data_IF_252138464020
#
_entry.id   IF_252138464020
#
_cell.length_a   1.000
_cell.length_b   1.000
_cell.length_c   1.000
_cell.angle_alpha   90.00
_cell.angle_beta   90.00
_cell.angle_gamma   90.00
#
_symmetry.space_group_name_H-M   'P 1'
#
loop_
_entity.id
_entity.type
_entity.pdbx_description
1 polymer ?
#
# COMPACT_ATOMS: atom_id res chain seq x y z
N UNK A 1 12.44 -0.11 2.49
CA UNK A 1 13.22 -0.32 1.42
C UNK A 1 12.43 -1.20 0.28
N UNK A 2 12.41 -2.33 0.16
CA UNK A 2 11.65 -3.57 -0.90
C UNK A 2 10.85 -2.26 -1.49
N UNK A 3 9.65 -2.01 -0.35
CA UNK A 3 8.60 -1.30 -1.50
C UNK A 3 9.35 -0.40 -2.57
N UNK A 4 10.26 0.70 -1.99
CA UNK A 4 11.01 1.60 -2.56
C UNK A 4 11.19 0.91 -3.99
N UNK A 5 12.18 -0.45 -4.35
CA UNK A 5 12.31 -1.19 -5.21
C UNK A 5 11.30 -1.43 -6.28
N UNK A 6 9.97 -2.00 -5.61
CA UNK A 6 8.96 -1.90 -6.12
C UNK A 6 8.31 -0.90 -6.75
N UNK A 7 8.19 -0.09 -6.33
CA UNK A 7 8.15 1.07 -6.77
C UNK A 7 8.67 1.47 -8.04
N UNK A 8 10.05 1.62 -8.18
CA UNK A 8 11.13 1.66 -9.30
C UNK A 8 10.81 0.96 -10.45
N UNK A 9 10.21 -0.37 -9.99
CA UNK A 9 10.47 -1.13 -10.82
C UNK A 9 8.47 -0.52 -11.98
N UNK A 10 8.12 -0.27 -10.69
CA UNK A 10 6.64 0.16 -11.49
C UNK A 10 6.46 1.08 -12.68
N UNK A 11 7.47 1.88 -12.21
CA UNK A 11 7.83 3.82 -12.42
C UNK A 11 8.49 3.14 -14.07
N UNK A 12 9.65 2.49 -14.12
CA UNK A 12 10.80 1.83 -14.61
C UNK A 12 9.37 1.31 -16.28
N UNK A 13 8.81 0.50 -15.44
CA UNK A 13 7.80 0.14 -16.82
C UNK A 13 6.35 0.77 -17.25
N UNK A 14 6.53 1.77 -17.11
CA UNK A 14 5.69 3.10 -17.46
C UNK A 14 4.27 2.68 -16.44
N UNK A 15 3.90 1.94 -15.34
CA UNK A 15 2.85 2.07 -14.67
C UNK A 15 2.59 3.20 -13.62
N UNK A 16 1.33 3.54 -14.03
CA UNK A 16 1.10 4.41 -12.35
C UNK A 16 1.29 4.13 -11.62
N UNK A 17 2.21 4.64 -10.53
CA UNK A 17 2.33 4.34 -9.68
C UNK A 17 2.01 5.50 -8.56
N UNK A 18 0.46 5.32 -7.66
CA UNK A 18 0.65 6.03 -6.54
C UNK A 18 0.48 5.48 -5.25
N UNK A 19 1.59 6.38 -4.46
CA UNK A 19 1.81 6.08 -3.38
C UNK A 19 0.82 6.90 -2.22
N UNK A 20 0.18 5.87 -1.28
CA UNK A 20 0.04 6.68 -0.05
C UNK A 20 1.12 6.06 1.24
N UNK A 21 1.28 7.54 1.87
CA UNK A 21 2.82 7.89 2.42
C UNK A 21 1.65 8.74 3.63
N UNK A 22 2.24 7.61 4.59
CA UNK A 22 1.92 8.39 6.42
C UNK A 22 2.94 8.81 7.41
N UNK A 23 3.98 8.25 6.18
CA UNK A 23 4.83 8.86 7.15
C UNK A 23 6.07 9.31 6.49
N UNK A 24 6.05 10.00 5.24
CA UNK A 24 6.93 11.45 4.38
C UNK A 24 8.06 10.55 3.80
N UNK A 25 8.58 9.40 4.02
CA UNK A 25 9.72 8.89 3.30
C UNK A 25 9.99 8.56 1.63
N UNK A 26 8.85 8.53 1.00
CA UNK A 26 8.56 8.30 -0.50
C UNK A 26 9.32 9.02 -1.28
N UNK A 27 9.17 10.71 -0.78
CA UNK A 27 9.93 11.78 -1.76
C UNK A 27 11.45 11.35 -2.19
N UNK A 28 11.49 10.40 -1.49
CA UNK A 28 13.19 9.87 -1.82
C UNK A 28 13.30 9.45 -3.75
N UNK A 29 12.01 9.12 -4.26
CA UNK A 29 11.67 8.49 -5.65
C UNK A 29 11.97 9.61 -6.59
N UNK A 30 12.30 11.35 -6.25
CA UNK A 30 12.45 12.03 -6.52
C UNK A 30 14.00 12.25 -6.84
N UNK A 31 14.71 11.32 -6.27
CA UNK A 31 16.08 12.09 -5.77
C UNK A 31 16.51 11.05 -6.68
N UNK A 32 18.03 11.40 -7.10
CA UNK A 32 18.73 10.24 -7.88
C UNK A 32 19.25 8.98 -6.78
N UNK A 33 19.78 8.42 -7.22
CA UNK A 33 20.57 6.78 -6.60
C UNK A 33 21.76 6.94 -5.59
N UNK A 34 22.13 8.28 -5.47
CA UNK A 34 23.17 9.02 -4.49
C UNK A 34 22.70 9.45 -3.76
N UNK A 35 21.20 10.15 -3.69
CA UNK A 35 20.81 11.24 -2.95
C UNK A 35 20.78 12.48 -3.54
N UNK A 36 21.07 12.27 -4.57
CA UNK A 36 21.69 13.79 -5.73
C UNK A 36 21.45 13.46 -7.15
N UNK A 37 20.49 14.52 -7.57
CA UNK A 37 20.07 15.09 -8.96
C UNK A 37 18.88 14.53 -9.05
N UNK A 38 18.22 14.35 -10.37
CA UNK A 38 16.53 14.06 -10.75
C UNK A 38 16.73 12.32 -10.80
N UNK A 39 15.29 11.94 -9.42
CA UNK A 39 14.98 10.66 -9.88
C UNK A 39 13.80 10.86 -10.99
N UNK A 40 12.93 10.09 -10.44
CA UNK A 40 11.60 9.99 -11.15
C UNK A 40 10.21 11.16 -11.01
N UNK A 41 9.74 10.92 -12.38
CA UNK A 41 8.64 12.03 -12.63
C UNK A 41 7.44 11.42 -12.15
N UNK A 42 7.98 12.02 -10.79
CA UNK A 42 6.53 11.64 -9.67
C UNK A 42 6.02 12.80 -8.92
N UNK A 43 4.73 12.97 -9.00
CA UNK A 43 4.40 14.64 -8.17
C UNK A 43 3.98 14.19 -6.88
N UNK A 44 3.95 15.07 -5.94
CA UNK A 44 4.19 14.78 -4.58
C UNK A 44 3.01 16.01 -4.01
N UNK A 45 2.07 15.76 -3.26
CA UNK A 45 1.08 15.90 -2.64
C UNK A 45 0.62 16.21 -1.21
N UNK A 46 0.76 17.16 -1.02
CA UNK A 46 1.13 17.05 0.84
C UNK A 46 2.74 16.94 1.72
N UNK A 47 2.80 17.25 2.63
CA UNK A 47 3.86 16.92 3.29
C UNK A 47 4.97 17.91 3.36
N UNK A 48 6.55 17.85 3.61
CA UNK A 48 6.86 19.04 3.92
C UNK A 48 7.84 19.26 1.86
N UNK A 49 7.88 18.13 1.50
CA UNK A 49 8.52 17.53 0.09
C UNK A 49 7.51 18.26 -0.95
N UNK A 50 6.03 18.36 -0.27
CA UNK A 50 4.87 18.58 -1.51
C UNK A 50 4.82 19.63 -2.92
N UNK A 51 4.39 19.34 -3.91
CA UNK A 51 4.94 20.49 -5.62
C UNK A 51 3.61 21.21 -4.63
N UNK A 52 2.24 20.60 -4.04
CA UNK A 52 1.02 21.42 -3.45
C UNK A 52 0.31 21.16 -2.18
N UNK A 53 -0.20 21.39 -1.67
CA UNK A 53 -0.74 21.19 -0.06
C UNK A 53 -1.44 20.21 -0.61
N UNK A 54 -2.22 19.75 0.54
CA UNK A 54 -3.38 19.00 0.54
C UNK A 54 -4.00 19.46 1.58
N UNK A 55 -5.57 19.45 1.41
CA UNK A 55 -6.59 20.11 2.08
C UNK A 55 -7.45 18.59 2.44
N UNK A 56 -8.25 18.36 3.59
CA UNK A 56 -9.27 17.78 3.96
C UNK A 56 -10.12 17.44 2.96
N UNK A 57 -10.43 18.24 2.07
CA UNK A 57 -11.78 18.03 1.22
C UNK A 57 -11.33 17.82 0.07
N UNK A 58 -10.10 17.66 -0.54
CA UNK A 58 -9.57 17.28 -1.85
C UNK A 58 -9.29 16.30 -2.42
N UNK A 59 -9.76 15.27 -1.60
CA UNK A 59 -9.57 13.74 -1.57
C UNK A 59 -10.31 13.47 -3.38
N UNK A 60 -11.74 13.49 -3.48
CA UNK A 60 -12.47 13.26 -4.44
C UNK A 60 -11.72 14.13 -5.80
N UNK A 61 -11.27 15.21 -6.06
CA UNK A 61 -10.57 16.06 -6.97
C UNK A 61 -9.54 15.46 -7.28
N UNK A 62 -8.30 15.10 -5.88
CA UNK A 62 -7.01 14.20 -6.71
C UNK A 62 -7.16 12.74 -7.21
N UNK A 63 -8.19 12.23 -6.73
CA UNK A 63 -9.11 10.98 -7.48
C UNK A 63 -9.32 10.88 -8.66
N UNK A 64 -9.82 12.27 -9.52
CA UNK A 64 -10.75 12.36 -10.21
C UNK A 64 -9.22 12.91 -11.28
N UNK A 65 -8.41 13.63 -10.77
CA UNK A 65 -7.28 14.01 -11.50
C UNK A 65 -5.90 13.10 -11.70
N UNK A 66 -5.66 12.38 -10.72
CA UNK A 66 -4.65 11.35 -11.37
C UNK A 66 -5.65 9.68 -11.90
N UNK A 67 -6.73 9.66 -11.91
CA UNK A 67 -7.56 9.05 -12.68
C UNK A 67 -7.22 9.48 -14.20
N UNK A 68 -7.86 10.62 -14.32
CA UNK A 68 -7.47 11.60 -15.90
C UNK A 68 -6.48 11.62 -16.80
N UNK A 69 -5.12 12.19 -15.84
CA UNK A 69 -3.76 12.64 -16.27
C UNK A 69 -3.06 11.29 -16.09
N UNK A 70 -3.44 10.57 -15.42
CA UNK A 70 -2.65 8.77 -15.66
C UNK A 70 -1.29 9.07 -14.62
N UNK A 71 -0.99 10.42 -14.34
CA UNK A 71 0.14 10.23 -13.59
C UNK A 71 0.57 10.24 -12.63
N UNK A 72 1.50 9.37 -12.13
CA UNK A 72 2.57 9.14 -10.87
C UNK A 72 2.20 9.46 -9.38
N UNK A 73 1.77 9.63 -8.26
CA UNK A 73 1.95 10.51 -7.32
C UNK A 73 2.32 9.56 -5.78
N UNK A 74 3.07 10.68 -5.45
CA UNK A 74 3.33 10.68 -3.58
C UNK A 74 1.94 11.22 -3.29
N UNK A 75 1.16 10.75 -2.01
CA UNK A 75 0.24 11.24 -1.40
C UNK A 75 0.59 11.56 -0.14
N UNK A 76 1.45 12.55 0.53
CA UNK A 76 1.87 12.37 1.68
C UNK A 76 0.80 13.45 2.59
N UNK A 77 0.84 12.25 3.55
CA UNK A 77 -0.41 12.99 4.99
C UNK A 77 0.18 13.15 6.15
N UNK A 78 1.46 13.70 6.17
CA UNK A 78 1.49 13.83 7.33
C UNK A 78 1.50 15.25 7.43
N UNK A 79 1.07 15.79 6.64
CA UNK A 79 0.52 17.59 6.98
C UNK A 79 -0.68 17.82 7.26
N UNK A 80 -1.62 16.89 7.52
CA UNK A 80 -2.69 16.90 8.36
C UNK A 80 -2.95 17.05 9.55
N UNK A 81 -3.29 17.99 10.17
CA UNK A 81 -3.74 18.41 11.54
C UNK A 81 -3.97 17.52 12.52
N UNK A 82 -4.69 16.53 12.31
CA UNK A 82 -5.74 15.30 12.83
C UNK A 82 -5.82 14.20 11.81
N UNK A 83 -5.93 13.10 12.58
CA UNK A 83 -5.97 11.53 12.05
C UNK A 83 -7.64 11.72 11.33
N UNK A 84 -8.88 12.48 11.93
CA UNK A 84 -9.70 12.50 11.37
C UNK A 84 -9.89 13.25 9.83
N UNK A 85 -8.60 14.24 9.57
CA UNK A 85 -8.90 15.15 8.41
C UNK A 85 -7.91 14.00 7.31
N UNK A 86 -7.25 13.33 7.86
CA UNK A 86 -6.72 12.17 7.06
C UNK A 86 -7.40 11.21 6.88
N UNK A 87 -8.19 10.39 7.62
CA UNK A 87 -9.41 9.39 7.21
C UNK A 87 -10.35 9.99 5.99
N UNK A 88 -11.30 11.46 6.62
CA UNK A 88 -11.77 11.68 5.60
C UNK A 88 -10.69 11.62 4.03
N UNK A 89 -10.21 12.55 3.80
CA UNK A 89 -9.47 12.66 2.87
C UNK A 89 -9.07 11.14 2.14
N UNK A 90 -8.45 10.26 2.50
CA UNK A 90 -8.57 9.07 2.29
C UNK A 90 -10.18 8.27 1.78
N UNK A 91 -10.60 8.52 2.22
CA UNK A 91 -12.08 7.67 2.41
C UNK A 91 -12.93 8.62 1.09
N UNK A 92 -12.39 9.98 0.76
CA UNK A 92 -12.64 10.35 -0.20
C UNK A 92 -12.35 10.26 -1.58
N UNK A 93 -11.04 9.99 -1.67
CA UNK A 93 -10.28 9.87 -2.21
C UNK A 93 -10.29 8.10 -2.67
N UNK A 94 -10.24 7.03 -2.15
CA UNK A 94 -10.29 6.09 -2.39
C UNK A 94 -11.83 5.59 -2.98
N UNK A 95 -12.67 5.91 -1.97
CA UNK A 95 -14.08 6.16 -3.21
C UNK A 95 -14.07 6.84 -4.57
N UNK A 96 -14.03 7.49 -4.57
CA UNK A 96 -13.95 8.13 -5.91
C UNK A 96 -13.02 7.43 -7.13
N UNK A 97 -11.60 7.74 -6.66
CA UNK A 97 -10.95 6.40 -7.35
C UNK A 97 -11.30 5.34 -7.61
N UNK A 98 -11.94 4.70 -6.74
CA UNK A 98 -12.55 3.13 -7.37
C UNK A 98 -13.91 3.42 -8.30
N UNK A 99 -14.73 4.62 -7.94
CA UNK A 99 -15.71 4.74 -9.13
C UNK A 99 -15.21 5.05 -9.93
N UNK A 100 -14.59 5.95 -10.10
CA UNK A 100 -14.34 6.42 -11.50
C UNK A 100 -13.20 5.48 -12.61
N UNK A 101 -12.59 4.47 -11.72
CA UNK A 101 -11.73 3.27 -12.10
C UNK A 101 -12.80 2.61 -12.36
N UNK A 102 -13.63 2.01 -12.26
CA UNK A 102 -14.77 1.23 -13.39
C UNK A 102 -14.77 1.62 -14.56
N UNK A 103 -14.86 2.83 -15.05
CA UNK A 103 -15.44 3.21 -16.00
C UNK A 103 -14.13 3.75 -17.02
N UNK A 104 -12.49 3.48 -16.34
CA UNK A 104 -11.16 3.98 -17.13
C UNK A 104 -10.61 2.97 -16.04
N UNK A 105 -10.52 1.72 -17.08
CA UNK A 105 -9.65 0.61 -16.84
C UNK A 105 -8.66 0.36 -17.10
N UNK A 106 -7.80 1.57 -16.81
CA UNK A 106 -5.95 1.76 -17.17
C UNK A 106 -5.28 0.59 -15.81
N UNK A 107 -4.20 0.63 -16.24
CA UNK A 107 -3.39 -0.33 -15.32
C UNK A 107 -2.98 1.25 -14.49
N UNK A 108 -2.71 0.98 -12.93
CA UNK A 108 -2.10 1.72 -11.28
C UNK A 108 -2.53 0.87 -10.90
N UNK A 109 -1.33 1.19 -10.10
CA UNK A 109 -0.94 0.03 -8.52
C UNK A 109 -0.61 1.31 -7.37
N UNK A 110 -1.61 0.97 -6.26
CA UNK A 110 -2.09 1.78 -5.48
C UNK A 110 -1.15 1.25 -4.11
N UNK A 111 0.07 1.87 -3.92
CA UNK A 111 0.85 1.52 -2.26
C UNK A 111 0.35 1.84 -1.05
N UNK A 112 0.29 1.31 -0.34
CA UNK A 112 -0.35 1.60 1.23
C UNK A 112 1.34 1.52 2.07
N UNK A 113 1.66 2.63 1.72
CA UNK A 113 2.80 2.84 3.05
C UNK A 113 2.10 2.49 4.93
N UNK A 114 2.89 1.74 5.47
CA UNK A 114 1.74 1.29 6.65
C UNK A 114 0.44 1.06 7.09
N UNK A 115 0.05 0.43 5.98
CA UNK A 115 -1.26 -0.70 5.67
C UNK A 115 -2.06 -0.67 6.52
N UNK A 116 -1.73 -0.94 7.83
CA UNK A 116 -2.38 -0.61 9.18
C UNK A 116 -3.39 0.09 9.12
N UNK A 117 -2.87 1.36 8.90
CA UNK A 117 -2.81 3.03 8.75
C UNK A 117 -4.56 3.14 7.80
N UNK A 118 -4.09 2.17 6.84
CA UNK A 118 -5.33 2.57 5.66
C UNK A 118 -6.47 1.68 5.50
N UNK A 119 -5.52 0.27 6.29
CA UNK A 119 -6.48 -1.22 6.32
C UNK A 119 -6.52 -1.61 7.82
N UNK A 120 -7.14 -0.89 8.55
CA UNK A 120 -6.90 -1.40 9.82
C UNK A 120 -7.59 -2.43 10.62
N UNK A 121 -7.13 -3.66 11.00
CA UNK A 121 -7.62 -4.60 11.90
C UNK A 121 -8.97 -4.62 12.50
N UNK A 122 -8.47 -3.52 13.63
CA UNK A 122 -10.22 -2.99 14.68
C UNK A 122 -10.41 -1.15 14.38
N UNK A 123 -10.92 -1.32 13.76
CA UNK A 123 -11.18 -0.09 12.61
C UNK A 123 -12.20 0.56 13.84
N UNK A 124 -12.01 2.30 14.29
CA UNK A 124 -12.64 2.59 15.28
C UNK A 124 -13.85 3.13 13.87
N UNK A 125 -14.93 3.96 14.53
CA UNK A 125 -16.08 4.07 14.14
C UNK A 125 -15.86 5.13 12.65
N UNK A 126 -15.09 6.28 13.19
CA UNK A 126 -14.24 7.08 12.17
C UNK A 126 -13.58 6.47 10.95
N UNK A 127 -13.03 5.19 10.83
CA UNK A 127 -12.24 4.46 9.82
C UNK A 127 -13.09 3.62 8.79
N UNK A 128 -14.33 2.89 9.35
CA UNK A 128 -15.38 2.25 8.36
C UNK A 128 -15.70 2.85 7.34
N UNK A 129 -15.64 3.85 6.94
CA UNK A 129 -15.86 4.61 5.88
C UNK A 129 -14.50 3.95 4.82
N UNK A 130 -13.16 4.53 4.93
CA UNK A 130 -12.03 4.43 4.79
C UNK A 130 -11.77 3.00 4.43
N UNK A 131 -11.78 2.00 5.59
CA UNK A 131 -11.83 0.37 5.40
C UNK A 131 -12.70 -0.09 4.28
N UNK A 132 -13.68 0.70 4.32
CA UNK A 132 -14.81 -0.07 3.41
C UNK A 132 -14.59 0.29 1.73
N UNK A 133 -13.75 1.59 2.07
CA UNK A 133 -13.87 1.76 0.10
C UNK A 133 -11.78 0.86 0.03
N UNK A 134 -11.16 0.74 0.37
CA UNK A 134 -10.30 -0.40 0.35
C UNK A 134 -9.95 -1.74 0.50
N UNK A 135 -11.26 -1.74 1.05
CA UNK A 135 -11.68 -3.64 1.21
C UNK A 135 -12.71 -3.81 -0.67
N UNK A 136 -13.11 -2.54 -0.85
CA UNK A 136 -13.57 -2.75 -2.10
C UNK A 136 -12.82 -2.86 -3.20
N UNK A 137 -11.22 -2.24 -3.20
CA UNK A 137 -10.66 -1.77 -3.99
C UNK A 137 -9.66 -3.08 -3.83
N UNK A 138 -9.37 -4.09 -2.82
CA UNK A 138 -8.74 -5.22 -2.76
C UNK A 138 -9.26 -6.37 -3.34
N UNK A 139 -11.06 -6.24 -3.08
CA UNK A 139 -11.77 -7.28 -3.50
C UNK A 139 -12.12 -7.43 -5.34
N UNK A 140 -12.08 -6.10 -6.05
CA UNK A 140 -12.62 -6.13 -7.11
C UNK A 140 -11.88 -5.37 -8.07
N UNK A 141 -10.68 -4.61 -6.98
CA UNK A 141 -9.75 -3.37 -7.73
C UNK A 141 -9.36 -3.82 -9.84
N UNK A 142 -8.75 -5.07 -8.97
CA UNK A 142 -8.02 -6.29 -10.08
C UNK A 142 -8.76 -6.01 -11.47
N UNK A 143 -9.75 -6.37 -11.72
CA UNK A 143 -11.35 -5.90 -12.75
C UNK A 143 -11.34 -5.02 -13.21
N UNK A 144 -10.18 -3.73 -12.79
CA UNK A 144 -10.67 -2.17 -13.41
C UNK A 144 -9.25 -1.64 -13.55
N UNK A 145 -8.15 -2.66 -13.54
CA UNK A 145 -6.88 -2.24 -13.66
C UNK A 145 -6.27 -1.79 -12.48
N UNK A 146 -6.63 -1.78 -11.05
CA UNK A 146 -5.91 -1.54 -10.20
C UNK A 146 -5.48 -2.65 -9.40
N UNK A 147 -4.00 -2.31 -9.24
CA UNK A 147 -2.66 -3.17 -8.42
C UNK A 147 -2.99 -2.58 -7.07
N UNK A 148 -2.74 -3.03 -5.76
CA UNK A 148 -2.76 -2.70 -4.15
C UNK A 148 -1.50 -3.83 -3.65
N UNK A 149 -0.71 -2.92 -3.44
CA UNK A 149 1.00 -3.45 -2.59
C UNK A 149 0.52 -2.95 -1.62
N UNK A 150 0.25 -3.58 -0.50
CA UNK A 150 0.62 -3.34 1.25
C UNK A 150 2.00 -3.18 2.03
N UNK A 151 2.21 -2.42 2.38
CA UNK A 151 3.68 -2.73 3.31
C UNK A 151 3.09 -2.17 4.84
N UNK A 152 3.53 -3.05 5.79
CA UNK A 152 3.62 -3.12 6.56
C UNK A 152 4.52 -3.78 7.56
N UNK A 153 4.77 -3.35 8.84
CA UNK A 153 5.68 -3.97 9.72
C UNK A 153 4.86 -4.66 10.83
N UNK A 154 3.48 -4.23 11.01
CA UNK A 154 2.93 -4.90 11.70
C UNK A 154 1.40 -5.88 10.98
N UNK A 155 2.13 -6.80 10.53
CA UNK A 155 0.61 -7.67 10.08
C UNK A 155 -0.66 -7.97 10.54
N UNK A 156 -0.57 -8.23 11.57
CA UNK A 156 -1.36 -8.36 12.38
C UNK A 156 -2.31 -7.34 12.87
N UNK A 157 -1.80 -5.86 12.19
CA UNK A 157 -2.72 -4.80 12.72
C UNK A 157 -3.42 -4.24 10.66
N UNK A 158 -3.28 -5.19 10.18
CA UNK A 158 -3.84 -5.67 8.60
C UNK A 158 -5.33 -6.15 8.41
N UNK A 159 -5.89 -5.93 8.18
CA UNK A 159 -7.62 -6.13 8.22
C UNK A 159 -7.38 -7.57 7.79
N UNK A 160 -7.63 -8.37 8.20
CA UNK A 160 -7.22 -10.01 7.66
C UNK A 160 -8.16 -10.45 5.84
N UNK A 161 -9.62 -9.58 6.16
CA UNK A 161 -10.08 -10.18 4.88
C UNK A 161 -9.43 -9.14 3.17
N UNK A 162 -8.27 -8.25 4.19
CA UNK A 162 -8.04 -7.34 2.86
C UNK A 162 -6.15 -8.33 2.10
N UNK A 163 -5.88 -8.82 3.71
CA UNK A 163 -5.11 -9.50 3.87
C UNK A 163 -5.11 -11.20 3.01
N UNK A 164 -6.33 -11.63 3.43
CA UNK A 164 -6.74 -12.94 2.90
C UNK A 164 -6.49 -13.19 1.19
N UNK A 165 -6.41 -11.63 0.81
CA UNK A 165 -7.18 -11.21 -0.27
C UNK A 165 -5.80 -11.68 -1.01
N UNK A 166 -5.02 -11.17 -0.85
CA UNK A 166 -3.30 -10.99 -1.25
C UNK A 166 -3.06 -12.28 -1.89
N UNK A 167 -2.81 -11.98 -3.22
CA UNK A 167 -2.20 -13.34 -4.20
C UNK A 167 -0.68 -13.66 -4.45
N UNK A 168 0.20 -12.61 -3.19
CA UNK A 168 1.64 -12.51 -3.30
C UNK A 168 2.10 -12.15 -1.75
N UNK A 169 2.85 -12.93 -1.26
CA UNK A 169 2.83 -12.34 0.11
C UNK A 169 4.93 -12.54 0.28
N UNK A 170 5.41 -11.02 0.64
CA UNK A 170 6.80 -11.24 0.87
C UNK A 170 7.01 -10.94 2.31
N UNK A 171 7.54 -11.51 3.01
CA UNK A 171 8.04 -11.59 4.38
C UNK A 171 9.33 -11.75 4.66
N UNK A 172 9.59 -10.43 5.13
CA UNK A 172 11.35 -10.15 5.85
C UNK A 172 11.21 -10.51 6.91
N UNK A 173 12.38 -10.22 7.52
CA UNK A 173 12.88 -11.13 8.92
C UNK A 173 12.15 -10.63 9.82
N UNK A 174 11.26 -11.53 10.52
CA UNK A 174 10.01 -10.97 11.33
C UNK A 174 10.79 -11.95 13.46
N UNK A 175 11.14 -11.23 13.95
CA UNK A 175 11.05 -11.98 15.55
C UNK A 175 10.04 -12.18 15.97
N UNK A 176 8.93 -10.94 15.89
CA UNK A 176 7.74 -10.85 16.75
C UNK A 176 6.71 -12.08 17.16
N UNK A 177 6.44 -12.71 17.84
CA UNK A 177 5.60 -14.32 18.30
C UNK A 177 4.49 -14.05 17.25
N UNK A 178 3.55 -12.13 17.57
CA UNK A 178 2.08 -11.86 17.18
C UNK A 178 2.43 -11.59 15.70
N UNK A 179 3.64 -10.53 15.04
CA UNK A 179 3.19 -10.76 13.94
C UNK A 179 3.77 -12.43 12.99
N UNK A 180 4.34 -13.29 13.82
CA UNK A 180 4.70 -14.33 12.73
C UNK A 180 2.63 -15.51 13.02
N UNK A 181 2.74 -15.31 14.01
CA UNK A 181 0.90 -15.42 13.86
C UNK A 181 -0.16 -15.14 12.95
N UNK A 182 0.32 -13.97 12.04
CA UNK A 182 -0.71 -13.14 11.26
C UNK A 182 -0.30 -13.87 10.00
N UNK A 183 1.39 -14.28 9.98
CA UNK A 183 1.45 -14.98 8.83
C UNK A 183 1.24 -16.70 8.79
N UNK A 184 1.08 -16.79 10.10
CA UNK A 184 0.74 -18.62 10.26
C UNK A 184 -0.99 -18.67 9.48
N UNK A 185 -1.57 -17.80 10.09
CA UNK A 185 -3.40 -17.79 9.84
C UNK A 185 -3.39 -17.24 8.08
N UNK A 186 -2.66 -16.35 7.72
CA UNK A 186 -2.61 -16.41 6.40
C UNK A 186 -2.51 -17.78 5.30
N UNK A 187 -1.38 -18.59 6.11
CA UNK A 187 -0.57 -19.57 5.26
C UNK A 187 -1.44 -20.59 4.99
N UNK A 188 -2.22 -20.69 6.82
CA UNK A 188 -3.20 -21.43 6.85
C UNK A 188 -4.43 -21.54 5.74
N UNK A 189 -4.84 -20.23 5.54
CA UNK A 189 -6.03 -19.50 4.85
C UNK A 189 -5.77 -19.97 3.81
N UNK A 190 -4.75 -20.27 2.82
CA UNK A 190 -4.35 -20.65 1.33
C UNK A 190 -3.59 -22.08 1.38
N UNK A 191 -4.39 -22.99 2.25
CA UNK A 191 -4.12 -23.86 2.20
C UNK A 191 -2.31 -24.54 1.96
N UNK A 192 -1.37 -23.77 2.28
CA UNK A 192 -0.03 -24.33 2.18
C UNK A 192 0.43 -25.28 3.30
N UNK A 193 0.72 -26.46 2.47
CA UNK A 193 1.08 -27.81 3.52
C UNK A 193 2.28 -27.18 4.86
N UNK A 194 1.45 -28.27 5.57
CA UNK A 194 2.39 -27.85 7.24
C UNK A 194 3.37 -27.86 7.80
N UNK A 195 4.31 -28.83 6.98
CA UNK A 195 5.95 -29.13 7.09
C UNK A 195 6.30 -27.67 6.73
N UNK A 196 6.60 -27.35 5.12
CA UNK A 196 6.34 -26.13 4.04
C UNK A 196 6.25 -25.06 5.05
N UNK A 197 5.51 -24.80 5.67
CA UNK A 197 5.06 -23.64 6.49
C UNK A 197 5.98 -23.83 7.78
N UNK A 198 5.45 -24.55 8.12
CA UNK A 198 6.03 -24.74 9.76
C UNK A 198 7.90 -24.33 9.29
N UNK A 199 8.55 -24.92 8.82
CA UNK A 199 10.11 -24.67 7.72
C UNK A 199 9.98 -23.08 7.72
N UNK A 200 9.20 -22.63 6.93
CA UNK A 200 9.39 -21.57 6.51
C UNK A 200 9.55 -20.22 7.90
N UNK A 201 8.25 -20.36 8.47
CA UNK A 201 7.91 -19.96 9.83
C UNK A 201 9.38 -19.76 10.59
N UNK A 202 9.91 -20.88 10.44
CA UNK A 202 10.71 -21.29 11.84
C UNK A 202 12.66 -20.34 11.16
N UNK A 203 12.33 -20.70 9.59
CA UNK A 203 13.46 -19.32 9.11
C UNK A 203 13.26 -17.85 8.96
N UNK A 204 12.48 -17.56 9.29
CA UNK A 204 11.83 -16.26 9.66
C UNK A 204 13.24 -15.07 10.12
N UNK A 205 13.02 -15.82 11.52
CA UNK A 205 14.25 -14.82 12.47
C UNK A 205 15.47 -14.89 12.35
N UNK A 206 15.83 -15.59 11.11
CA UNK A 206 17.47 -15.88 11.09
C UNK A 206 17.02 -14.80 9.36
N UNK A 207 16.50 -14.62 8.89
CA UNK A 207 16.75 -13.95 7.51
C UNK A 207 17.79 -12.63 7.82
N UNK A 208 18.66 -12.36 6.93
CA UNK A 208 19.22 -10.99 6.76
C UNK A 208 18.79 -9.94 6.33
N UNK A 209 19.08 -9.21 6.56
CA UNK A 209 18.77 -7.81 5.39
C UNK A 209 18.78 -7.85 4.45
N UNK A 210 17.64 -7.70 3.63
CA UNK A 210 17.45 -8.15 2.18
C UNK A 210 16.99 -9.41 1.15
N UNK A 211 16.73 -10.27 2.72
CA UNK A 211 16.09 -11.92 2.23
C UNK A 211 14.92 -11.23 2.91
N UNK A 212 13.76 -12.14 1.78
CA UNK A 212 12.59 -12.56 1.96
C UNK A 212 12.06 -13.66 1.75
N UNK A 213 10.99 -14.44 2.35
CA UNK A 213 10.30 -15.57 2.24
C UNK A 213 9.14 -14.90 0.96
N UNK A 214 9.26 -16.05 0.01
CA UNK A 214 7.79 -15.66 -0.72
C UNK A 214 6.91 -16.59 -1.16
N UNK A 215 5.33 -16.19 -0.91
CA UNK A 215 4.60 -17.15 -1.11
C UNK A 215 3.50 -16.65 -1.73
N UNK A 216 3.64 -17.18 -3.16
CA UNK A 216 2.94 -17.41 -4.31
C UNK A 216 1.99 -18.43 -4.54
N UNK A 217 0.99 -18.84 -3.72
CA UNK A 217 0.12 -19.98 -4.20
C UNK A 217 -0.44 -20.51 -5.47
N UNK A 218 -0.87 -19.35 -5.96
CA UNK A 218 -1.13 -19.46 -7.26
C UNK A 218 -0.39 -19.09 -8.54
N UNK A 219 0.59 -19.33 -8.60
CA UNK A 219 1.70 -19.43 -9.82
C UNK A 219 2.76 -20.46 -9.27
#
# INVERSE_FOLDING_TARGET
>A
YAGGVFAEELLENGIQTIVLDSVGVWYGLRLGANGKGRGYDIHIFGGEHGDLPLIPTAGAVLAETLVRTRKSAIIDTTGFATEAEQRRFMADFAETFYRLKMRNKSRVTLILEEADDWIPQMPETTELRMLGAFQRIARKGRNFGIGLLAISQRPQGVHKKVLNLSDVLFVFGISGKHERKAIREWTEYNEIDEDVRDKALGMLPGLKMGQCLVWAPRF
#
